data_IF_300171380271
#
_entry.id   IF_300171380271
#
_cell.length_a   1.000
_cell.length_b   1.000
_cell.length_c   1.000
_cell.angle_alpha   90.00
_cell.angle_beta   90.00
_cell.angle_gamma   90.00
#
_symmetry.space_group_name_H-M   'P 1'
#
loop_
_entity.id
_entity.type
_entity.pdbx_description
1 polymer ?
#
# COMPACT_ATOMS: atom_id res chain seq x y z
N UNK A 1 -14.92 31.20 -3.90
CA UNK A 1 -13.77 30.76 -4.05
C UNK A 1 -13.64 29.33 -3.61
N UNK A 2 -12.91 28.59 -4.50
CA UNK A 2 -12.36 27.11 -4.72
C UNK A 2 -11.08 26.96 -4.19
N UNK A 3 -10.94 26.17 -2.70
CA UNK A 3 -9.81 26.42 -2.37
C UNK A 3 -9.04 25.05 -3.38
N UNK A 4 -7.25 25.25 -3.87
CA UNK A 4 -6.76 24.20 -4.43
C UNK A 4 -7.04 22.76 -3.26
N UNK A 5 -7.39 21.55 -3.66
CA UNK A 5 -7.22 20.58 -3.09
C UNK A 5 -5.67 20.21 -3.06
N UNK A 6 -5.24 19.80 -1.73
CA UNK A 6 -3.46 19.43 -2.11
C UNK A 6 -3.87 17.83 -2.48
N UNK A 7 -3.77 17.91 -3.79
CA UNK A 7 -3.91 16.53 -4.27
C UNK A 7 -2.64 15.52 -3.98
N UNK A 8 -1.57 15.95 -2.46
CA UNK A 8 -0.12 15.61 -2.93
C UNK A 8 -0.57 14.09 -2.04
N UNK A 9 0.64 13.08 -2.37
CA UNK A 9 0.36 11.91 -1.98
C UNK A 9 0.72 12.24 -0.43
N UNK A 10 0.12 11.63 0.73
CA UNK A 10 0.42 11.47 2.03
C UNK A 10 1.62 10.30 2.31
N UNK A 11 1.57 9.99 1.37
CA UNK A 11 2.48 8.45 1.30
C UNK A 11 3.81 9.28 1.64
N UNK A 12 5.26 8.64 1.45
CA UNK A 12 6.62 9.08 1.33
C UNK A 12 6.89 7.82 0.60
N UNK A 13 7.75 7.53 -0.49
CA UNK A 13 8.32 6.85 -1.32
C UNK A 13 7.48 5.85 -2.08
N UNK A 14 6.15 5.89 -2.57
CA UNK A 14 5.05 5.57 -2.44
C UNK A 14 5.45 4.37 -4.04
N UNK A 15 6.58 5.38 -4.62
CA UNK A 15 7.14 4.67 -6.02
C UNK A 15 8.46 4.18 -5.83
N UNK A 16 8.74 4.03 -4.71
CA UNK A 16 10.09 3.26 -4.77
C UNK A 16 11.39 3.97 -5.29
N UNK A 17 10.92 5.01 -5.56
CA UNK A 17 12.37 5.40 -6.71
C UNK A 17 13.47 5.51 -5.47
N UNK A 18 12.91 5.42 -4.56
CA UNK A 18 14.28 5.32 -3.23
C UNK A 18 14.33 4.27 -2.43
N UNK A 19 14.26 3.21 -3.06
CA UNK A 19 14.04 1.97 -3.00
C UNK A 19 13.18 1.74 -1.80
N UNK A 20 13.48 1.19 -0.73
CA UNK A 20 12.72 0.95 0.70
C UNK A 20 12.76 1.71 1.62
N UNK A 21 13.26 3.08 1.15
CA UNK A 21 13.36 4.83 2.32
C UNK A 21 11.68 4.59 2.99
N UNK A 22 11.86 4.45 3.99
CA UNK A 22 10.10 5.17 4.73
C UNK A 22 9.45 4.05 4.53
N UNK A 23 9.82 2.52 4.36
CA UNK A 23 9.00 1.17 4.13
C UNK A 23 9.81 0.11 5.64
N UNK A 24 8.71 -0.24 6.27
CA UNK A 24 9.57 -1.08 7.38
C UNK A 24 8.86 -2.23 7.35
N UNK A 25 10.14 -3.67 6.35
CA UNK A 25 9.63 -4.79 6.12
C UNK A 25 9.79 -5.06 7.53
N UNK A 26 8.37 -6.36 7.18
CA UNK A 26 8.48 -7.94 8.90
C UNK A 26 9.73 -8.31 8.75
N UNK A 27 10.28 -8.61 7.20
CA UNK A 27 11.73 -9.37 7.13
C UNK A 27 12.25 -8.66 5.94
N UNK A 28 13.38 -8.00 5.89
CA UNK A 28 14.16 -7.76 4.93
C UNK A 28 14.41 -8.43 3.93
N UNK A 29 15.22 -9.63 4.39
CA UNK A 29 15.53 -10.73 3.02
C UNK A 29 14.12 -10.91 2.14
N UNK A 30 12.55 -10.94 2.30
CA UNK A 30 11.46 -11.07 1.52
C UNK A 30 11.23 -10.23 1.10
N UNK A 31 11.61 -8.62 0.69
CA UNK A 31 11.73 -7.37 0.21
C UNK A 31 12.26 -6.94 -0.62
N UNK A 32 12.36 -6.71 -1.75
CA UNK A 32 13.41 -5.66 -2.64
C UNK A 32 12.48 -4.67 -3.28
N UNK A 33 13.72 -3.83 -3.36
CA UNK A 33 13.48 -2.65 -4.13
C UNK A 33 14.03 -2.90 -6.12
N UNK A 34 13.45 -3.01 -6.99
CA UNK A 34 14.03 -2.89 -8.09
C UNK A 34 13.41 -1.88 -9.08
N UNK A 35 13.98 -1.36 -10.24
CA UNK A 35 13.25 -0.93 -11.29
C UNK A 35 12.67 0.75 -10.65
N UNK A 36 12.00 0.94 -9.55
CA UNK A 36 10.99 1.72 -8.86
C UNK A 36 9.60 1.24 -8.62
N UNK A 37 9.91 -0.31 -7.74
CA UNK A 37 9.08 -1.39 -7.46
C UNK A 37 9.07 -1.89 -6.14
N UNK A 38 8.22 -2.13 -5.57
CA UNK A 38 8.67 -3.12 -4.34
C UNK A 38 7.92 -4.69 -4.83
N UNK A 39 9.04 -5.53 -4.86
CA UNK A 39 8.66 -6.92 -4.59
C UNK A 39 8.93 -7.62 -3.53
N UNK A 40 7.72 -8.85 -3.03
CA UNK A 40 7.70 -9.69 -2.04
C UNK A 40 7.66 -11.06 -2.54
N UNK A 41 8.28 -11.57 -1.12
CA UNK A 41 7.61 -12.96 -1.50
C UNK A 41 7.41 -13.42 0.06
N UNK A 42 6.29 -14.47 -0.42
CA UNK A 42 5.51 -15.19 0.97
C UNK A 42 6.58 -15.43 2.18
N UNK A 43 6.39 -15.24 3.30
CA UNK A 43 5.05 -14.57 3.98
C UNK A 43 5.92 -13.08 4.12
N UNK A 44 5.80 -12.07 3.25
CA UNK A 44 6.41 -10.39 3.49
C UNK A 44 5.72 -9.74 3.41
N UNK A 45 5.85 -8.88 3.93
CA UNK A 45 5.40 -7.40 3.79
C UNK A 45 6.29 -6.20 4.28
N UNK A 46 5.74 -5.00 3.67
CA UNK A 46 5.90 -4.02 4.11
C UNK A 46 4.92 -3.10 4.94
N UNK A 47 5.26 -2.31 6.01
CA UNK A 47 4.10 -0.87 6.52
C UNK A 47 4.67 0.63 6.50
N UNK A 48 3.92 1.25 6.62
CA UNK A 48 4.09 2.80 6.66
C UNK A 48 2.84 3.82 7.21
N UNK A 49 3.21 3.93 8.94
CA UNK A 49 2.31 4.89 9.21
C UNK A 49 2.42 6.12 8.72
N UNK A 50 0.89 7.09 8.66
CA UNK A 50 0.91 8.28 8.30
C UNK A 50 -0.18 8.89 9.32
N UNK A 51 1.01 10.02 10.25
CA UNK A 51 -0.08 10.59 10.97
C UNK A 51 -0.97 11.52 10.01
N UNK A 52 -2.36 11.32 10.73
CA UNK A 52 -3.67 12.01 9.63
C UNK A 52 -4.07 13.21 10.51
N UNK A 53 -4.39 14.72 9.96
CA UNK A 53 -5.25 15.12 11.07
C UNK A 53 -6.54 15.61 10.65
N UNK A 54 -6.74 15.16 9.37
CA UNK A 54 -8.21 15.60 8.90
C UNK A 54 -8.97 14.40 8.63
N UNK A 55 -10.13 14.30 8.66
CA UNK A 55 -11.19 13.80 8.23
C UNK A 55 -11.94 13.66 7.14
N UNK A 56 -12.72 13.32 6.39
CA UNK A 56 -13.12 13.55 5.15
C UNK A 56 -12.91 12.16 4.28
N UNK A 57 -12.97 12.68 3.03
CA UNK A 57 -12.61 11.51 2.07
C UNK A 57 -11.44 11.06 1.58
N UNK A 58 -11.32 9.83 1.52
CA UNK A 58 -9.91 9.33 1.36
C UNK A 58 -10.20 8.58 0.10
N UNK A 59 -8.73 8.29 -0.86
CA UNK A 59 -8.44 7.41 -1.98
C UNK A 59 -6.85 6.91 -1.60
N UNK A 60 -7.34 5.47 -1.32
CA UNK A 60 -6.34 4.66 -1.17
C UNK A 60 -5.61 3.89 -2.77
N UNK A 61 -4.83 4.07 -2.89
CA UNK A 61 -4.72 3.49 -4.71
C UNK A 61 -3.21 2.92 -4.86
N UNK A 62 -2.92 1.52 -5.36
CA UNK A 62 -1.82 1.12 -5.77
C UNK A 62 -1.88 0.46 -7.38
N UNK A 63 -0.69 0.17 -8.03
CA UNK A 63 -0.56 -0.33 -8.79
C UNK A 63 -0.17 -1.75 -8.28
N UNK A 64 -0.87 -2.94 -8.82
CA UNK A 64 -0.24 -4.54 -8.00
C UNK A 64 -0.22 -5.14 -9.13
N UNK A 65 0.88 -6.25 -9.75
CA UNK A 65 1.13 -7.42 -10.56
C UNK A 65 1.28 -8.52 -9.27
N UNK A 66 0.41 -9.70 -9.76
CA UNK A 66 1.34 -11.23 -9.28
C UNK A 66 2.12 -12.38 -10.06
N UNK A 67 2.98 -12.97 -10.15
CA UNK A 67 3.39 -13.83 -10.48
C UNK A 67 2.29 -15.21 -10.48
N UNK A 68 2.07 -16.39 -11.30
CA UNK A 68 1.51 -17.47 -11.20
C UNK A 68 1.73 -17.86 -10.03
N UNK A 69 0.79 -18.46 -9.41
CA UNK A 69 0.61 -19.35 -8.40
C UNK A 69 1.28 -18.57 -6.67
N UNK A 70 1.09 -16.93 -7.14
CA UNK A 70 1.51 -15.91 -5.81
C UNK A 70 0.34 -15.42 -5.72
N UNK A 71 -0.37 -14.62 -4.68
CA UNK A 71 -1.02 -13.43 -4.51
C UNK A 71 -0.45 -12.04 -3.55
N UNK A 72 -1.48 -10.97 -3.37
CA UNK A 72 -1.28 -9.93 -2.54
C UNK A 72 -2.47 -9.38 -2.14
N UNK A 73 -2.21 -8.24 -1.46
CA UNK A 73 -2.80 -7.61 -0.53
C UNK A 73 -2.49 -6.43 -0.19
N UNK A 74 -2.70 -5.19 -0.80
CA UNK A 74 -2.84 -3.71 -0.02
C UNK A 74 -4.27 -3.59 0.80
N UNK A 75 -3.67 -3.18 1.77
CA UNK A 75 -4.31 -2.27 3.16
C UNK A 75 -4.02 -1.42 3.76
N UNK A 76 -5.59 -0.59 4.01
CA UNK A 76 -5.16 0.54 4.97
C UNK A 76 -6.06 0.55 6.27
N UNK A 77 -5.49 0.81 7.42
CA UNK A 77 -6.09 0.70 8.49
C UNK A 77 -6.06 1.62 9.28
N UNK A 78 -7.17 2.09 9.86
CA UNK A 78 -7.85 3.65 10.92
C UNK A 78 -7.01 3.31 11.87
N UNK A 79 -6.75 4.48 12.72
CA UNK A 79 -6.78 4.34 14.06
C UNK A 79 -7.28 5.24 14.53
N UNK A 80 -8.41 5.17 15.70
CA UNK A 80 -8.51 3.96 16.46
C UNK A 80 -9.42 2.94 16.19
N UNK A 81 -10.40 3.51 15.00
CA UNK A 81 -11.31 2.55 15.08
C UNK A 81 -11.21 0.95 14.40
N UNK A 82 -9.85 1.05 14.03
CA UNK A 82 -9.60 -0.33 13.50
C UNK A 82 -10.33 -0.68 12.24
N UNK A 83 -10.96 0.20 11.66
CA UNK A 83 -11.32 0.30 10.00
C UNK A 83 -10.61 0.01 9.11
N UNK A 84 -10.45 -1.00 8.53
CA UNK A 84 -10.01 -1.78 7.05
C UNK A 84 -10.62 -1.30 6.19
N UNK A 85 -9.61 -0.93 4.82
CA UNK A 85 -10.42 -1.24 3.48
C UNK A 85 -8.49 -2.47 2.76
N UNK A 86 -9.93 -3.13 2.11
CA UNK A 86 -8.33 -4.11 1.55
C UNK A 86 -8.24 -3.86 -0.13
N UNK A 87 -6.96 -3.86 -1.12
CA UNK A 87 -7.59 -4.17 -2.41
C UNK A 87 -6.58 -5.98 -2.51
N UNK A 88 -6.85 -6.95 -3.51
CA UNK A 88 -6.38 -8.07 -3.20
C UNK A 88 -6.55 -8.34 -4.72
N UNK A 89 -5.35 -9.02 -5.14
CA UNK A 89 -5.37 -9.89 -6.44
C UNK A 89 -4.99 -10.83 -6.58
N UNK A 90 -5.50 -11.93 -6.91
CA UNK A 90 -4.56 -13.65 -7.19
C UNK A 90 -3.53 -13.46 -8.37
N UNK A 91 -3.26 -14.55 -8.45
CA UNK A 91 -1.95 -15.15 -9.04
C UNK A 91 -2.22 -14.82 -10.87
N UNK A 92 -0.91 -14.12 -11.30
CA UNK A 92 -0.67 -14.27 -13.18
C UNK A 92 -1.39 -13.17 -13.37
N UNK A 93 -1.81 -12.05 -12.21
CA UNK A 93 -2.31 -11.06 -12.61
C UNK A 93 -1.41 -9.51 -13.21
N UNK A 94 -0.99 -8.88 -14.63
CA UNK A 94 -0.63 -8.40 -15.01
C UNK A 94 -0.39 -6.99 -14.23
N UNK A 95 0.60 -5.74 -13.94
CA UNK A 95 0.18 -4.59 -13.66
C UNK A 95 -0.86 -4.02 -13.88
N UNK A 96 -1.44 -3.49 -12.82
CA UNK A 96 -3.03 -2.91 -13.03
C UNK A 96 -3.47 -2.07 -11.63
N UNK A 97 -4.03 -0.92 -12.08
CA UNK A 97 -4.25 -0.02 -10.63
C UNK A 97 -5.76 -0.71 -10.13
N UNK A 98 -5.50 -0.53 -8.59
CA UNK A 98 -6.47 -0.96 -8.14
C UNK A 98 -6.33 0.27 -6.80
N UNK A 99 -8.00 0.58 -6.85
CA UNK A 99 -8.22 1.86 -5.53
C UNK A 99 -9.48 1.50 -4.83
N UNK A 100 -9.58 1.88 -3.79
CA UNK A 100 -10.73 2.26 -2.51
C UNK A 100 -11.07 3.79 -2.22
N UNK A 101 -12.23 4.47 -2.30
CA UNK A 101 -12.60 5.38 -1.64
C UNK A 101 -12.92 5.00 -0.24
N UNK A 102 -12.99 5.76 0.58
CA UNK A 102 -13.27 5.79 1.79
C UNK A 102 -13.24 7.16 2.93
N UNK A 103 -14.15 7.07 3.85
CA UNK A 103 -13.91 7.91 4.85
C UNK A 103 -13.37 7.91 6.03
N UNK A 104 -12.50 8.62 6.55
CA UNK A 104 -11.98 9.08 7.83
C UNK A 104 -12.86 9.31 8.70
N UNK A 105 -13.38 8.77 9.35
CA UNK A 105 -14.17 9.20 10.56
C UNK A 105 -13.52 10.58 11.40
N UNK A 106 -14.06 11.33 12.34
CA UNK A 106 -13.57 12.34 13.53
C UNK A 106 -12.87 11.70 14.12
N UNK A 107 -11.62 11.99 14.87
CA UNK A 107 -10.49 11.52 15.95
C UNK A 107 -9.93 10.38 15.23
N UNK A 108 -9.91 9.89 13.81
CA UNK A 108 -8.94 9.58 13.33
C UNK A 108 -7.26 10.39 13.23
N UNK A 109 -6.56 9.37 13.93
CA UNK A 109 -5.28 10.61 14.10
C UNK A 109 -4.25 9.56 13.39
N UNK A 110 -4.28 8.22 13.10
CA UNK A 110 -3.21 7.69 11.86
C UNK A 110 -4.17 6.59 11.38
N UNK A 111 -3.14 6.28 10.15
CA UNK A 111 -3.28 5.45 9.02
C UNK A 111 -2.43 4.69 8.74
N UNK A 112 -2.40 3.16 8.95
CA UNK A 112 -1.30 2.18 8.78
C UNK A 112 -1.57 1.62 7.34
N UNK A 113 -0.51 1.74 6.60
CA UNK A 113 -0.61 0.59 4.84
C UNK A 113 0.07 -0.34 5.40
N UNK A 114 -0.70 -1.24 4.94
CA UNK A 114 0.46 -2.43 4.74
C UNK A 114 0.00 -3.00 3.55
N UNK A 115 1.35 -3.55 2.92
CA UNK A 115 1.41 -4.39 0.93
C UNK A 115 2.34 -6.19 1.48
N UNK A 116 1.13 -6.88 1.11
CA UNK A 116 1.46 -7.81 1.87
C UNK A 116 1.45 -9.18 0.71
N UNK A 117 2.76 -9.96 0.77
CA UNK A 117 2.33 -10.90 -0.23
C UNK A 117 1.28 -12.50 0.99
N UNK A 118 0.23 -12.09 0.90
CA UNK A 118 -0.05 -13.03 1.77
C UNK A 118 -0.66 -14.75 1.22
N UNK A 119 -0.10 -15.29 -0.18
CA UNK A 119 -0.01 -16.30 -0.95
C UNK A 119 0.95 -16.41 -1.61
N UNK A 120 2.12 -17.61 -1.91
CA UNK A 120 3.05 -17.83 -2.75
C UNK A 120 4.05 -18.85 -2.42
N UNK A 121 4.86 -19.22 -3.32
CA UNK A 121 5.97 -20.17 -3.00
C UNK A 121 6.88 -19.06 -1.82
N UNK A 122 7.69 -19.62 -0.71
CA UNK A 122 8.13 -19.05 0.56
C UNK A 122 10.13 -18.92 0.38
N UNK A 123 10.34 -18.89 -1.56
CA UNK A 123 11.32 -18.98 -1.37
C UNK A 123 11.41 -18.42 -3.12
N UNK A 124 10.35 -17.94 -3.32
CA UNK A 124 10.32 -16.74 -4.68
C UNK A 124 9.64 -15.19 -4.37
N UNK A 125 10.31 -14.59 -4.86
CA UNK A 125 9.63 -13.08 -5.19
C UNK A 125 8.10 -13.00 -6.24
N UNK A 126 7.03 -13.30 -5.76
CA UNK A 126 6.10 -13.11 -6.45
C UNK A 126 4.41 -11.90 -6.42
N UNK A 127 5.05 -11.11 -5.53
CA UNK A 127 4.07 -10.18 -5.34
C UNK A 127 4.84 -8.64 -5.41
N UNK A 128 4.08 -7.73 -6.58
CA UNK A 128 4.85 -6.75 -6.39
C UNK A 128 3.60 -5.71 -6.81
N UNK A 129 3.96 -4.77 -6.48
CA UNK A 129 3.69 -2.99 -5.59
C UNK A 129 4.47 -1.81 -6.35
N UNK A 130 4.00 -0.94 -6.95
CA UNK A 130 4.02 0.64 -7.33
C UNK A 130 2.53 1.56 -7.41
N UNK A 131 3.33 2.70 -7.20
CA UNK A 131 2.39 3.62 -7.50
C UNK A 131 1.60 4.07 -6.52
N UNK A 132 1.89 3.45 -5.30
CA UNK A 132 1.26 3.70 -3.72
C UNK A 132 0.77 4.64 -3.67
N UNK A 133 -0.44 5.04 -3.59
CA UNK A 133 -0.66 6.55 -2.76
C UNK A 133 -2.13 6.45 -1.71
N UNK A 134 -1.70 7.42 -1.25
CA UNK A 134 -3.24 7.68 -0.47
C UNK A 134 -3.64 9.44 -0.19
N UNK A 135 -4.40 9.42 -0.84
CA UNK A 135 -4.64 11.20 -1.37
C UNK A 135 -6.17 11.61 -0.36
N UNK A 136 -6.23 12.64 0.55
CA UNK A 136 -7.40 13.36 0.75
C UNK A 136 -8.39 13.99 -0.88
N UNK A 137 -9.57 13.75 -0.90
CA UNK A 137 -10.19 13.99 -1.87
C UNK A 137 -11.41 15.18 -1.74
#
# INVERSE_FOLDING_TARGET
>A
MSQPSSTANLLLNGDFTEEGQHWTPNSPEKARYEDGYCVLQAPGLITQDVTIASEGKFRFSVKMKTERGSACTAQVLLHPSWEMRRLDIGGGTPWSAHFVDFNVPAGTNKVSIKLEANDGPFDTYGSYFDDVKLEQR
#
